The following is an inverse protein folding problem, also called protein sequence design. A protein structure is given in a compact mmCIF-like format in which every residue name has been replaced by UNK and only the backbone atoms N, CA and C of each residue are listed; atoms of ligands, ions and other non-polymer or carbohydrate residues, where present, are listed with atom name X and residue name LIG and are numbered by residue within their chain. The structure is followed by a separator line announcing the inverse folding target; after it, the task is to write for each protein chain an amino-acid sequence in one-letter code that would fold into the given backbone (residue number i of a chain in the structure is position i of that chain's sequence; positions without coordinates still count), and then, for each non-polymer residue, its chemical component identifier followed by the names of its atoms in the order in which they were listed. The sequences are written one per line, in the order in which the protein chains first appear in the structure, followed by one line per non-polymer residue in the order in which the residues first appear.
data_IF_682039442603
#
_entry.id   IF_682039442603
#
_cell.length_a   1.000
_cell.length_b   1.000
_cell.length_c   1.000
_cell.angle_alpha   90.00
_cell.angle_beta   90.00
_cell.angle_gamma   90.00
#
_symmetry.space_group_name_H-M   'P 1'
#
loop_
_entity.id
_entity.type
_entity.pdbx_description
1 polymer ?
#
# COMPACT_ATOMS: atom_id res chain seq x y z
N UNK A 1 -18.55 -9.25 8.90
CA UNK A 1 -18.42 -9.58 7.74
C UNK A 1 -19.90 -10.25 6.80
N UNK A 2 -20.35 -11.08 7.87
CA UNK A 2 -21.96 -11.81 7.02
C UNK A 2 -23.00 -10.33 7.20
N UNK A 3 -22.76 -9.83 8.44
CA UNK A 3 -23.51 -8.96 8.89
C UNK A 3 -23.57 -7.70 8.23
N UNK A 4 -22.51 -7.41 7.37
CA UNK A 4 -21.65 -6.22 6.66
C UNK A 4 -22.81 -6.20 5.22
N UNK A 5 -23.13 -5.09 5.27
CA UNK A 5 -24.19 -4.76 4.32
C UNK A 5 -23.12 -4.25 3.25
N UNK A 6 -23.36 -4.10 1.43
CA UNK A 6 -22.81 -3.80 0.64
C UNK A 6 -23.84 -2.78 -0.33
N UNK A 7 -23.07 -1.44 -0.29
CA UNK A 7 -23.71 -0.42 -1.16
C UNK A 7 -24.32 -0.65 -2.66
N UNK A 8 -25.18 -0.38 -3.15
CA UNK A 8 -26.20 -1.43 -3.87
C UNK A 8 -25.07 -0.87 -5.67
N UNK A 9 -24.68 0.24 -6.01
CA UNK A 9 -23.75 0.72 -6.71
C UNK A 9 -22.07 -0.56 -6.79
N UNK A 10 -22.19 -1.20 -5.47
CA UNK A 10 -20.69 -2.26 -5.40
C UNK A 10 -21.13 -3.27 -6.49
N UNK A 11 -21.79 -4.10 -6.59
CA UNK A 11 -21.95 -5.43 -7.31
C UNK A 11 -22.00 -4.98 -8.49
N UNK A 12 -22.77 -3.74 -9.46
CA UNK A 12 -22.87 -3.57 -10.75
C UNK A 12 -21.17 -2.79 -10.82
N UNK A 13 -20.23 -2.04 -10.17
CA UNK A 13 -18.98 -1.86 -10.32
C UNK A 13 -18.32 -3.69 -10.05
N UNK A 14 -17.98 -4.31 -9.25
CA UNK A 14 -17.49 -5.63 -9.50
C UNK A 14 -17.50 -6.27 -10.64
N UNK A 15 -18.94 -6.15 -11.08
CA UNK A 15 -19.15 -7.02 -11.86
C UNK A 15 -18.31 -6.17 -13.72
N UNK A 16 -18.75 -4.89 -13.35
CA UNK A 16 -17.42 -3.92 -14.93
C UNK A 16 -15.99 -4.08 -14.40
N UNK A 17 -15.13 -4.96 -13.46
CA UNK A 17 -13.94 -5.38 -13.16
C UNK A 17 -13.60 -6.73 -13.58
N UNK A 18 -14.94 -7.71 -13.40
CA UNK A 18 -14.33 -8.97 -13.56
C UNK A 18 -15.36 -9.35 -14.83
N UNK A 19 -16.46 -9.05 -15.86
CA UNK A 19 -16.57 -9.33 -17.16
C UNK A 19 -15.60 -9.90 -17.99
N UNK A 20 -14.76 -9.20 -17.91
CA UNK A 20 -13.34 -9.49 -18.70
C UNK A 20 -12.55 -11.07 -18.65
N UNK A 21 -12.77 -11.53 -17.41
CA UNK A 21 -13.00 -12.88 -17.22
C UNK A 21 -14.16 -14.03 -17.71
N UNK A 22 -15.10 -13.55 -18.09
CA UNK A 22 -16.17 -14.49 -18.35
C UNK A 22 -16.34 -15.53 -18.73
N UNK A 23 -15.16 -15.59 -19.81
CA UNK A 23 -14.96 -16.55 -20.63
C UNK A 23 -14.63 -17.68 -20.76
N UNK A 24 -13.12 -17.06 -19.03
CA UNK A 24 -12.49 -18.68 -18.91
C UNK A 24 -12.89 -19.33 -17.45
N UNK A 25 -12.92 -20.53 -17.67
CA UNK A 25 -13.29 -21.52 -16.66
C UNK A 25 -12.12 -21.72 -15.88
N UNK A 26 -12.50 -22.19 -14.24
CA UNK A 26 -11.27 -22.47 -13.32
C UNK A 26 -12.04 -23.07 -12.36
N UNK A 27 -11.86 -24.25 -11.79
CA UNK A 27 -12.25 -25.16 -10.62
C UNK A 27 -13.66 -25.41 -10.68
N UNK A 28 -14.19 -25.81 -12.16
CA UNK A 28 -15.69 -25.94 -12.45
C UNK A 28 -16.49 -24.59 -12.59
N UNK A 29 -16.08 -23.44 -12.20
CA UNK A 29 -17.03 -22.27 -12.98
C UNK A 29 -16.39 -21.34 -13.34
N UNK A 30 -16.69 -20.34 -13.70
CA UNK A 30 -16.40 -19.32 -14.51
C UNK A 30 -15.43 -17.92 -13.44
N UNK A 31 -14.20 -18.06 -14.17
CA UNK A 31 -13.20 -17.31 -13.65
C UNK A 31 -13.62 -15.97 -13.25
N UNK A 32 -14.43 -15.44 -13.51
CA UNK A 32 -15.49 -13.79 -13.29
C UNK A 32 -16.26 -14.14 -12.19
N UNK A 33 -16.71 -15.91 -11.93
CA UNK A 33 -18.01 -15.75 -10.95
C UNK A 33 -17.03 -15.61 -9.62
N UNK A 34 -15.97 -16.80 -9.31
CA UNK A 34 -15.12 -16.69 -8.25
C UNK A 34 -14.15 -15.41 -8.01
N UNK A 35 -14.01 -14.34 -9.03
CA UNK A 35 -13.13 -12.89 -8.76
C UNK A 35 -14.45 -12.20 -8.26
N UNK A 36 -15.71 -12.44 -8.29
CA UNK A 36 -16.79 -11.48 -7.87
C UNK A 36 -17.04 -11.81 -6.30
N UNK A 37 -16.60 -13.61 -5.87
CA UNK A 37 -16.74 -13.64 -4.49
C UNK A 37 -15.91 -13.24 -3.72
N UNK A 38 -14.43 -13.40 -4.40
CA UNK A 38 -13.68 -12.66 -3.73
C UNK A 38 -13.41 -11.18 -3.79
N UNK A 39 -13.53 -10.40 -4.44
CA UNK A 39 -13.59 -9.11 -4.45
C UNK A 39 -14.94 -8.43 -3.25
N UNK A 40 -16.38 -9.41 -3.31
CA UNK A 40 -17.32 -9.06 -2.35
C UNK A 40 -16.88 -9.60 -0.82
N UNK A 41 -16.42 -10.57 -0.62
CA UNK A 41 -15.50 -11.26 0.49
C UNK A 41 -14.32 -9.91 1.44
N UNK A 42 -13.51 -9.63 0.61
CA UNK A 42 -12.54 -8.77 0.57
C UNK A 42 -13.32 -6.92 1.54
N UNK A 43 -14.27 -7.04 0.38
CA UNK A 43 -14.94 -5.66 0.53
C UNK A 43 -15.49 -5.16 1.74
N UNK A 44 -16.40 -6.61 2.41
CA UNK A 44 -16.99 -6.25 3.56
C UNK A 44 -16.05 -7.04 4.60
N UNK A 45 -15.27 -7.41 4.44
CA UNK A 45 -13.80 -8.16 5.61
C UNK A 45 -13.33 -6.20 5.55
N UNK A 46 -12.77 -5.34 4.54
CA UNK A 46 -12.24 -3.86 4.75
C UNK A 46 -12.96 -3.00 5.40
N UNK A 47 -14.33 -3.14 5.14
CA UNK A 47 -15.28 -2.15 5.94
C UNK A 47 -15.50 -2.45 6.78
N UNK A 48 -15.70 -3.92 8.00
CA UNK A 48 -15.17 -3.90 8.97
C UNK A 48 -14.19 -3.95 10.03
N UNK A 49 -13.33 -4.14 9.02
CA UNK A 49 -12.09 -3.86 9.72
C UNK A 49 -11.76 -2.30 10.12
N UNK A 50 -12.48 -1.49 9.48
CA UNK A 50 -13.11 0.29 9.18
C UNK A 50 -13.91 0.44 10.72
N UNK A 51 -14.59 -0.43 10.99
CA UNK A 51 -16.00 -0.34 11.96
C UNK A 51 -17.08 0.22 10.95
N UNK A 52 -16.92 0.24 9.94
CA UNK A 52 -18.24 0.04 8.62
C UNK A 52 -19.50 -0.86 8.56
N UNK A 53 -20.81 -0.50 9.19
CA UNK A 53 -21.64 -1.41 9.38
C UNK A 53 -21.74 -2.07 7.20
N UNK A 54 -21.72 -0.69 6.60
CA UNK A 54 -21.88 -0.45 5.01
C UNK A 54 -20.78 -0.29 4.69
N UNK A 55 -20.25 -1.33 4.03
CA UNK A 55 -19.24 -1.42 2.78
C UNK A 55 -19.31 -0.01 1.63
N UNK A 56 -18.61 0.52 1.54
CA UNK A 56 -17.97 1.52 0.79
C UNK A 56 -17.57 1.66 -0.64
N UNK A 57 -17.61 2.24 -2.34
CA UNK A 57 -16.77 2.01 -3.15
C UNK A 57 -15.12 2.12 -2.37
N UNK A 58 -14.84 2.88 -1.35
CA UNK A 58 -13.61 2.72 -1.07
C UNK A 58 -13.26 1.47 -0.81
N UNK A 59 -14.13 0.60 0.07
CA UNK A 59 -13.59 -0.86 0.51
C UNK A 59 -13.32 -1.50 -0.43
N UNK A 60 -14.50 -1.49 -1.70
CA UNK A 60 -14.21 -2.18 -2.97
C UNK A 60 -13.13 -1.94 -3.57
N UNK A 61 -12.74 -0.56 -3.57
CA UNK A 61 -10.91 -0.23 -4.35
C UNK A 61 -10.05 -0.96 -3.25
N UNK A 62 -10.13 -1.24 -2.28
CA UNK A 62 -9.11 -1.47 -1.10
C UNK A 62 -8.94 -3.30 -1.71
N UNK A 63 -9.89 -3.43 -1.97
CA UNK A 63 -10.42 -4.99 -2.38
C UNK A 63 -9.55 -5.25 -3.29
N UNK A 64 -9.73 -5.03 -4.63
CA UNK A 64 -9.52 -5.16 -5.84
C UNK A 64 -7.90 -4.84 -5.79
N UNK A 65 -7.39 -3.51 -4.82
CA UNK A 65 -5.93 -3.36 -4.88
C UNK A 65 -4.94 -4.45 -4.04
N UNK A 66 -5.68 -4.64 -3.05
CA UNK A 66 -5.37 -6.42 -2.59
C UNK A 66 -5.48 -7.58 -3.95
N UNK A 67 -6.40 -8.10 -4.98
CA UNK A 67 -6.54 -8.73 -5.76
C UNK A 67 -5.65 -8.24 -6.63
N UNK A 68 -4.98 -6.96 -6.99
CA UNK A 68 -3.72 -6.57 -8.33
C UNK A 68 -2.62 -7.02 -7.28
N UNK A 69 -2.07 -6.37 -6.20
CA UNK A 69 -1.07 -7.02 -5.13
C UNK A 69 -1.24 -8.55 -5.20
N UNK A 70 -1.75 -9.32 -5.22
CA UNK A 70 -1.93 -10.83 -5.19
C UNK A 70 -1.10 -11.69 -6.54
N UNK A 71 -1.61 -10.95 -7.35
CA UNK A 71 -1.64 -11.11 -8.93
C UNK A 71 -0.57 -10.08 -9.61
N UNK A 72 -0.04 -9.54 -9.02
CA UNK A 72 1.05 -8.87 -9.82
C UNK A 72 3.00 -9.35 -9.29
N UNK A 73 2.30 -9.41 -8.01
CA UNK A 73 3.77 -9.84 -7.07
C UNK A 73 3.62 -11.35 -7.05
N UNK A 74 4.86 -11.58 -6.76
CA UNK A 74 5.25 -12.90 -6.03
C UNK A 74 6.02 -12.71 -4.79
N UNK A 75 5.50 -14.36 -4.22
CA UNK A 75 6.13 -14.49 -3.20
C UNK A 75 5.41 -13.97 -1.55
N UNK A 76 3.83 -13.15 -2.00
CA UNK A 76 3.49 -13.09 -0.90
C UNK A 76 3.18 -14.03 -0.21
N UNK A 77 2.94 -15.19 -0.42
CA UNK A 77 2.55 -16.11 0.74
C UNK A 77 4.12 -16.70 1.88
N UNK A 78 5.07 -15.71 2.06
CA UNK A 78 5.53 -15.99 3.10
C UNK A 78 5.22 -14.92 4.15
N UNK A 79 4.07 -14.42 4.16
CA UNK A 79 4.01 -13.60 5.12
C UNK A 79 3.15 -14.43 6.49
N UNK A 80 3.83 -14.80 7.52
CA UNK A 80 3.80 -15.82 8.81
C UNK A 80 2.49 -15.20 9.82
N UNK A 81 1.90 -15.98 10.69
CA UNK A 81 0.80 -15.20 11.75
C UNK A 81 1.83 -14.71 12.69
N UNK A 82 2.86 -14.47 12.74
CA UNK A 82 4.21 -13.37 13.32
C UNK A 82 4.63 -12.01 12.66
N UNK A 83 4.73 -12.19 11.34
CA UNK A 83 4.84 -10.98 10.08
C UNK A 83 4.08 -10.84 9.58
N UNK A 84 2.64 -10.25 9.81
CA UNK A 84 1.23 -11.11 9.04
C UNK A 84 1.13 -9.78 7.98
N UNK A 85 2.09 -8.81 8.03
CA UNK A 85 1.69 -7.23 6.98
C UNK A 85 2.47 -7.81 5.40
N UNK A 86 1.53 -7.32 4.52
CA UNK A 86 1.64 -7.16 3.53
C UNK A 86 3.28 -6.37 3.20
N UNK A 87 4.02 -7.06 2.15
CA UNK A 87 5.63 -6.27 1.91
C UNK A 87 5.08 -5.81 0.60
N UNK A 88 5.30 -4.35 0.56
CA UNK A 88 5.22 -3.72 -0.81
C UNK A 88 6.10 -4.00 -1.98
N UNK A 89 6.00 -4.79 -2.28
CA UNK A 89 7.08 -5.36 -3.79
C UNK A 89 6.64 -4.69 -4.66
N UNK A 90 7.67 -4.81 -5.75
CA UNK A 90 7.37 -4.11 -6.97
C UNK A 90 6.33 -4.70 -7.98
N UNK A 91 5.89 -4.55 -8.76
CA UNK A 91 4.83 -6.00 -9.67
C UNK A 91 6.08 -6.61 -10.60
N UNK A 92 6.04 -7.93 -10.69
CA UNK A 92 6.58 -8.64 -11.45
C UNK A 92 6.35 -9.12 -12.63
N UNK A 93 5.10 -8.89 -12.77
CA UNK A 93 4.15 -9.67 -13.79
C UNK A 93 3.02 -8.36 -13.87
N UNK A 94 2.33 -8.94 -15.27
CA UNK A 94 1.11 -7.99 -15.33
C UNK A 94 -0.22 -8.47 -14.79
N UNK A 95 -0.74 -8.07 -13.84
CA UNK A 95 -1.82 -9.21 -12.94
C UNK A 95 -3.01 -9.51 -13.93
N UNK A 96 -3.30 -8.74 -15.12
CA UNK A 96 -4.91 -9.15 -15.48
C UNK A 96 -4.07 -10.48 -16.67
N UNK A 97 -3.54 -10.41 -17.20
CA UNK A 97 -2.75 -11.28 -17.57
C UNK A 97 -2.23 -12.93 -17.38
N UNK A 98 -1.75 -12.72 -15.74
CA UNK A 98 -1.71 -13.49 -14.78
C UNK A 98 -2.93 -14.04 -14.12
N UNK A 99 -3.89 -13.31 -14.19
CA UNK A 99 -5.65 -13.71 -14.05
C UNK A 99 -6.18 -14.83 -14.91
N UNK A 100 -5.53 -14.19 -16.51
CA UNK A 100 -6.15 -14.97 -17.01
C UNK A 100 -5.48 -16.39 -17.48
N UNK A 101 -4.48 -16.27 -16.85
CA UNK A 101 -3.48 -17.83 -17.03
C UNK A 101 -3.74 -18.90 -16.09
N UNK A 102 -4.22 -18.08 -15.10
CA UNK A 102 -4.96 -19.21 -13.98
C UNK A 102 -6.47 -20.53 -14.96
N UNK A 103 -6.90 -19.80 -15.32
CA UNK A 103 -7.57 -20.71 -16.56
C UNK A 103 -7.21 -21.72 -16.90
N UNK A 104 -5.71 -21.98 -17.16
CA UNK A 104 -4.76 -23.02 -17.93
C UNK A 104 -4.48 -23.79 -17.23
N UNK A 105 -5.08 -23.94 -15.69
CA UNK A 105 -4.20 -24.74 -14.46
C UNK A 105 -6.02 -25.85 -14.49
N UNK A 106 -4.84 -26.90 -13.89
CA UNK A 106 -5.76 -27.94 -13.66
C UNK A 106 -5.50 -28.55 -12.21
N UNK A 107 -6.77 -28.46 -11.50
CA UNK A 107 -7.02 -28.11 -10.03
C UNK A 107 -7.14 -29.53 -9.33
N UNK A 108 -5.46 -29.85 -8.70
CA UNK A 108 -5.42 -31.21 -8.53
C UNK A 108 -6.48 -31.84 -7.60
N UNK A 109 -6.78 -32.95 -7.58
CA UNK A 109 -8.04 -33.98 -7.09
C UNK A 109 -7.68 -34.03 -5.43
N UNK A 110 -6.43 -33.70 -4.97
CA UNK A 110 -6.24 -32.97 -3.50
C UNK A 110 -6.61 -31.71 -3.03
N UNK A 111 -6.43 -31.17 -4.08
CA UNK A 111 -6.52 -29.76 -3.84
C UNK A 111 -8.31 -29.28 -3.35
N UNK A 112 -8.56 -30.17 -4.32
CA UNK A 112 -10.64 -30.01 -4.40
C UNK A 112 -11.11 -30.75 -2.88
N UNK A 113 -10.51 -31.91 -2.98
CA UNK A 113 -11.25 -32.65 -0.88
C UNK A 113 -10.65 -32.12 -0.02
N UNK A 114 -9.56 -31.36 -0.04
CA UNK A 114 -9.19 -30.08 0.67
C UNK A 114 -10.12 -29.12 1.12
N UNK A 115 -10.18 -28.22 0.07
CA UNK A 115 -11.22 -27.60 -0.35
C UNK A 115 -12.56 -27.64 0.22
N UNK A 116 -13.34 -28.38 -0.61
CA UNK A 116 -14.26 -29.44 -0.02
C UNK A 116 -14.84 -29.71 1.54
N UNK A 117 -13.56 -30.47 2.44
CA UNK A 117 -13.26 -30.89 3.59
C UNK A 117 -13.31 -29.45 4.33
N UNK A 118 -12.60 -28.71 4.13
CA UNK A 118 -12.68 -27.24 4.75
C UNK A 118 -13.99 -26.57 5.09
N UNK A 119 -14.32 -26.30 3.86
CA UNK A 119 -16.03 -25.83 2.93
C UNK A 119 -16.73 -26.62 4.44
N UNK A 120 -17.32 -27.63 4.44
CA UNK A 120 -18.13 -28.65 5.38
C UNK A 120 -17.65 -28.08 6.52
N UNK A 121 -16.39 -28.23 6.99
CA UNK A 121 -15.95 -28.01 8.40
C UNK A 121 -16.39 -26.05 9.22
N UNK A 122 -16.10 -25.35 8.12
CA UNK A 122 -16.52 -24.00 7.96
C UNK A 122 -18.10 -23.79 8.24
N UNK A 123 -18.99 -24.69 7.06
CA UNK A 123 -20.22 -24.82 7.29
C UNK A 123 -20.76 -24.89 8.55
N UNK A 124 -20.54 -26.02 8.98
CA UNK A 124 -20.44 -26.77 10.50
C UNK A 124 -20.57 -25.93 11.43
N UNK A 125 -19.43 -24.85 11.48
CA UNK A 125 -19.12 -24.15 12.33
C UNK A 125 -20.43 -23.13 12.58
N UNK A 126 -20.34 -22.39 11.00
CA UNK A 126 -21.45 -21.14 10.93
C UNK A 126 -22.97 -21.78 11.38
N UNK A 127 -23.06 -22.90 11.35
CA UNK A 127 -24.48 -23.25 11.40
C UNK A 127 -24.41 -23.74 13.05
N UNK A 128 -23.03 -24.54 14.10
CA UNK A 128 -23.16 -24.36 15.31
C UNK A 128 -23.54 -23.28 16.23
N UNK A 129 -22.71 -22.36 15.38
CA UNK A 129 -22.76 -21.02 16.29
C UNK A 129 -23.71 -19.81 15.46
N UNK A 130 -25.26 -20.16 15.14
CA UNK A 130 -26.18 -19.38 14.56
C UNK A 130 -25.31 -18.23 13.58
N UNK A 131 -24.53 -18.00 12.97
CA UNK A 131 -23.67 -17.02 12.21
C UNK A 131 -24.38 -16.79 10.93
N UNK A 132 -25.59 -15.57 11.02
CA UNK A 132 -26.24 -15.30 9.56
C UNK A 132 -27.45 -15.97 9.66
N UNK A 133 -28.02 -16.10 8.31
CA UNK A 133 -29.21 -16.56 7.94
C UNK A 133 -28.32 -17.96 7.05
N UNK A 134 -29.65 -19.10 6.82
CA UNK A 134 -28.67 -19.95 5.58
C UNK A 134 -28.34 -19.68 4.81
N UNK A 135 -28.69 -18.43 3.82
CA UNK A 135 -28.76 -18.11 3.14
C UNK A 135 -26.72 -17.35 3.02
N UNK A 136 -27.32 -16.39 3.92
CA UNK A 136 -25.52 -16.09 4.23
C UNK A 136 -24.67 -16.85 4.42
N UNK A 137 -24.84 -18.14 5.07
CA UNK A 137 -23.88 -19.15 5.51
C UNK A 137 -23.49 -19.84 4.23
N UNK A 138 -24.68 -20.12 3.43
CA UNK A 138 -24.22 -20.83 2.08
C UNK A 138 -23.26 -19.70 1.26
N UNK A 139 -23.31 -18.63 1.27
CA UNK A 139 -23.00 -17.53 0.08
C UNK A 139 -21.82 -17.22 0.97
N UNK A 140 -21.49 -17.16 2.19
CA UNK A 140 -20.24 -16.63 2.50
C UNK A 140 -19.54 -18.33 2.68
N UNK A 141 -19.53 -19.53 2.28
CA UNK A 141 -19.36 -20.87 2.35
C UNK A 141 -18.29 -20.69 0.52
N UNK A 142 -19.13 -20.34 -0.67
CA UNK A 142 -19.02 -20.09 -1.32
C UNK A 142 -18.29 -19.50 -2.01
N UNK A 143 -17.72 -18.15 -1.28
CA UNK A 143 -16.83 -17.46 -1.03
C UNK A 143 -15.61 -17.68 -0.76
N UNK A 144 -15.59 -18.38 0.60
CA UNK A 144 -14.39 -19.17 1.45
C UNK A 144 -13.81 -19.84 0.06
N UNK A 145 -14.53 -20.83 -0.71
CA UNK A 145 -14.51 -22.09 -1.43
C UNK A 145 -13.68 -21.19 -2.58
N UNK A 146 -14.12 -20.48 -3.17
CA UNK A 146 -13.79 -19.35 -4.21
C UNK A 146 -12.26 -18.53 -4.11
N UNK A 147 -12.46 -17.91 -3.01
CA UNK A 147 -11.14 -17.56 -2.52
C UNK A 147 -9.83 -18.57 -2.13
N UNK A 148 -10.16 -19.54 -1.58
CA UNK A 148 -8.81 -20.75 -0.97
C UNK A 148 -8.73 -21.41 -2.70
N UNK A 149 -9.57 -21.74 -3.71
CA UNK A 149 -9.47 -22.12 -4.70
C UNK A 149 -8.68 -21.11 -5.55
N UNK A 150 -8.63 -19.63 -5.99
CA UNK A 150 -7.82 -18.53 -6.77
C UNK A 150 -6.96 -18.79 -5.59
N UNK A 151 -6.15 -18.54 -4.58
CA UNK A 151 -4.83 -18.37 -4.01
C UNK A 151 -3.88 -19.82 -4.46
N UNK A 152 -5.13 -20.97 -3.90
CA UNK A 152 -4.45 -22.07 -4.42
C UNK A 152 -3.81 -22.03 -5.92
N UNK A 153 -4.55 -21.70 -6.93
CA UNK A 153 -3.79 -21.51 -8.62
C UNK A 153 -2.91 -20.23 -8.61
N UNK A 154 -3.10 -19.14 -7.45
CA UNK A 154 -2.31 -18.24 -7.79
C UNK A 154 -0.75 -18.52 -7.08
N UNK A 155 -0.77 -19.44 -5.99
CA UNK A 155 0.31 -19.97 -5.66
C UNK A 155 0.90 -20.71 -6.46
N UNK A 156 0.08 -21.69 -7.14
CA UNK A 156 0.74 -23.07 -8.38
C UNK A 156 1.42 -22.17 -9.39
N UNK A 157 0.38 -21.25 -9.97
CA UNK A 157 0.58 -20.62 -11.33
C UNK A 157 2.37 -19.23 -10.81
N UNK A 158 2.43 -19.19 -9.65
CA UNK A 158 3.88 -17.92 -9.36
C UNK A 158 4.64 -19.09 -8.95
N UNK A 159 4.78 -20.31 -8.99
CA UNK A 159 5.76 -22.14 -8.67
C UNK A 159 6.01 -22.17 -10.15
N UNK A 160 5.29 -21.26 -11.34
CA UNK A 160 5.53 -22.14 -12.78
C UNK A 160 4.65 -23.21 -12.65
N UNK A 161 4.19 -23.25 -11.94
CA UNK A 161 3.36 -25.07 -11.88
C UNK A 161 2.20 -24.80 -12.56
N UNK A 162 1.58 -26.02 -13.12
CA UNK A 162 -0.27 -26.01 -14.02
C UNK A 162 -0.51 -27.09 -13.40
N UNK A 163 -0.49 -27.87 -12.38
CA UNK A 163 -1.48 -28.33 -11.98
C UNK A 163 -1.17 -28.34 -9.72
N UNK A 164 -2.07 -27.77 -9.08
CA UNK A 164 -2.37 -27.61 -8.04
C UNK A 164 -2.21 -29.00 -7.12
N UNK A 165 -1.60 -28.55 -6.29
CA UNK A 165 -1.27 -29.77 -5.34
C UNK A 165 -2.11 -29.71 -3.78
N UNK A 166 -2.13 -30.38 -2.82
CA UNK A 166 -2.70 -30.22 -1.51
C UNK A 166 -1.35 -29.23 -0.64
N UNK A 167 -0.27 -28.70 -0.89
CA UNK A 167 0.50 -27.74 -0.52
C UNK A 167 -0.08 -26.48 -0.80
N UNK A 168 -0.88 -26.34 -2.18
CA UNK A 168 -1.07 -24.94 -2.56
C UNK A 168 -2.40 -24.84 -1.94
N UNK A 169 -3.19 -25.44 -1.27
CA UNK A 169 -4.46 -24.87 -0.18
C UNK A 169 -4.11 -24.87 0.73
N UNK A 170 -2.78 -25.44 1.93
CA UNK A 170 -2.24 -25.72 2.98
C UNK A 170 -1.57 -23.67 3.02
N UNK A 171 -1.26 -23.44 2.14
CA UNK A 171 -0.94 -21.96 1.70
C UNK A 171 -1.85 -21.17 1.70
N UNK A 172 -2.80 -21.39 0.87
CA UNK A 172 -4.14 -20.36 0.30
C UNK A 172 -4.41 -20.46 1.97
N UNK A 173 -5.30 -21.88 2.18
CA UNK A 173 -6.06 -21.56 3.97
C UNK A 173 -5.00 -20.74 4.73
N UNK A 174 -4.08 -20.92 5.10
CA UNK A 174 -2.78 -20.22 6.42
C UNK A 174 -3.00 -18.87 5.88
N UNK A 175 -3.17 -18.46 4.32
CA UNK A 175 -3.02 -16.76 3.96
C UNK A 175 -4.42 -16.62 4.73
N UNK A 176 -5.61 -17.26 4.07
CA UNK A 176 -6.71 -16.52 4.04
C UNK A 176 -6.96 -16.37 6.06
N UNK A 177 -6.62 -16.91 6.95
CA UNK A 177 -6.20 -16.96 8.42
C UNK A 177 -5.76 -15.80 8.83
N UNK A 178 -4.42 -15.89 7.93
CA UNK A 178 -3.85 -14.27 8.26
C UNK A 178 -4.28 -13.20 8.23
N UNK A 179 -4.86 -13.12 6.43
CA UNK A 179 -5.61 -11.77 6.01
C UNK A 179 -7.02 -11.71 6.84
N UNK A 180 -7.45 -12.66 7.39
CA UNK A 180 -8.96 -12.49 8.01
C UNK A 180 -8.16 -11.84 9.83
N UNK A 181 -7.26 -12.37 10.29
CA UNK A 181 -7.71 -11.87 12.14
C UNK A 181 -6.10 -11.13 11.82
N UNK A 182 -5.37 -11.21 11.38
CA UNK A 182 -3.67 -10.64 11.50
C UNK A 182 -3.53 -9.61 10.79
N UNK A 183 -4.20 -9.11 9.72
CA UNK A 183 -3.68 -7.93 8.71
C UNK A 183 -4.80 -6.48 9.18
N UNK A 184 -3.81 -5.96 9.88
CA UNK A 184 -4.61 -4.44 10.43
C UNK A 184 -5.34 -3.62 9.00
N UNK A 185 -5.71 -2.97 9.53
CA UNK A 185 -6.91 -2.37 7.91
C UNK A 185 -5.45 -1.25 7.43
N UNK A 186 -4.65 -0.80 7.99
CA UNK A 186 -3.56 -0.18 7.21
C UNK A 186 -2.85 -0.61 6.37
N UNK A 187 -2.64 -1.97 6.43
CA UNK A 187 -1.91 -2.89 5.67
C UNK A 187 -2.80 -2.54 4.06
N UNK A 188 -4.26 -2.50 4.17
CA UNK A 188 -5.24 -2.75 2.71
C UNK A 188 -4.73 -1.15 2.18
N UNK A 189 -5.41 -0.16 3.40
CA UNK A 189 -5.18 1.35 2.93
C UNK A 189 -3.65 2.01 2.47
N UNK A 190 -2.40 1.35 2.61
CA UNK A 190 -1.06 1.09 2.32
C UNK A 190 -1.22 0.94 1.10
N UNK A 191 -1.72 -0.34 0.15
CA UNK A 191 -2.11 -0.90 -0.71
C UNK A 191 -2.32 -0.19 -2.03
N UNK A 192 -3.41 0.90 -1.34
CA UNK A 192 -3.85 1.86 -2.43
C UNK A 192 -3.20 3.18 -2.42
N UNK A 193 -2.84 3.79 -1.18
CA UNK A 193 -2.09 5.00 -0.85
C UNK A 193 -0.84 4.55 -2.02
N UNK A 194 0.10 3.39 -2.35
CA UNK A 194 1.10 3.35 -3.12
C UNK A 194 0.45 3.56 -4.31
N UNK A 195 -0.57 3.24 -4.64
CA UNK A 195 -1.05 3.31 -6.25
C UNK A 195 -1.61 4.34 -6.67
N UNK A 196 -2.26 5.01 -6.00
CA UNK A 196 -2.51 6.79 -5.75
C UNK A 196 -1.66 7.60 -5.90
N UNK A 197 -0.57 7.26 -4.92
CA UNK A 197 0.65 8.60 -4.96
C UNK A 197 1.05 8.06 -6.53
N UNK A 198 1.70 6.76 -6.73
CA UNK A 198 2.21 6.40 -8.08
C UNK A 198 1.47 6.81 -9.26
N UNK A 199 0.83 6.40 -9.79
CA UNK A 199 -0.55 7.08 -10.86
C UNK A 199 -1.02 8.40 -10.77
N UNK A 200 -0.66 9.42 -9.46
CA UNK A 200 -1.10 10.65 -9.42
C UNK A 200 -0.74 11.12 -10.66
N UNK A 201 -1.88 12.28 -11.17
CA UNK A 201 -1.57 13.35 -12.62
C UNK A 201 -1.00 14.77 -12.10
N UNK A 202 -1.16 14.47 -10.22
CA UNK A 202 -0.28 15.62 -10.47
C UNK A 202 1.10 15.82 -9.66
N UNK A 203 1.97 14.40 -9.97
CA UNK A 203 3.10 13.91 -9.99
C UNK A 203 4.27 15.12 -10.91
N UNK A 204 3.46 14.58 -12.09
CA UNK A 204 4.60 15.56 -13.16
C UNK A 204 4.59 16.96 -12.97
N UNK A 205 3.37 17.39 -12.37
CA UNK A 205 3.36 19.03 -12.45
C UNK A 205 4.25 19.47 -10.54
N UNK A 206 4.08 18.85 -9.64
CA UNK A 206 5.40 19.01 -8.83
C UNK A 206 6.70 18.89 -9.17
N UNK A 207 7.13 17.94 -10.00
CA UNK A 207 8.39 17.34 -10.52
C UNK A 207 8.51 18.65 -11.72
N UNK A 208 7.84 19.12 -12.41
CA UNK A 208 7.85 20.34 -12.87
C UNK A 208 8.35 21.51 -12.48
N UNK A 209 8.03 21.86 -11.38
CA UNK A 209 7.95 23.16 -10.44
C UNK A 209 9.73 22.92 -10.30
N UNK A 210 10.61 24.24 -10.99
CA UNK A 210 12.16 24.36 -10.85
C UNK A 210 12.08 25.21 -9.64
N UNK A 211 13.44 24.73 -8.94
CA UNK A 211 14.05 26.22 -7.76
C UNK A 211 14.88 26.92 -8.40
N UNK A 212 14.71 28.11 -8.22
CA UNK A 212 16.13 28.95 -8.39
C UNK A 212 16.85 28.91 -7.41
N UNK A 213 18.21 29.17 -8.08
CA UNK A 213 19.41 29.38 -7.02
C UNK A 213 19.29 29.93 -5.63
N UNK A 214 18.61 31.38 -5.44
CA UNK A 214 18.17 31.94 -4.42
C UNK A 214 16.95 30.94 -3.79
N UNK A 215 16.09 30.51 -3.85
CA UNK A 215 15.52 29.83 -3.55
C UNK A 215 16.29 28.25 -2.81
N UNK A 216 17.08 27.80 -3.28
CA UNK A 216 17.76 26.77 -2.51
C UNK A 216 18.70 27.27 -1.65
N UNK A 217 19.49 28.04 -2.18
CA UNK A 217 20.36 29.11 -1.08
C UNK A 217 19.50 28.94 0.25
N UNK A 218 18.99 29.97 0.33
CA UNK A 218 17.44 30.09 1.64
C UNK A 218 17.21 28.43 1.98
N UNK A 219 17.22 27.54 1.66
CA UNK A 219 16.78 26.36 1.88
C UNK A 219 17.71 25.36 2.74
N UNK A 220 18.83 25.64 1.90
CA UNK A 220 20.32 24.55 2.16
C UNK A 220 21.14 25.49 3.46
N UNK A 221 20.45 26.82 3.54
CA UNK A 221 21.23 27.43 4.79
C UNK A 221 19.79 27.93 5.99
N UNK A 222 18.56 27.55 5.71
CA UNK A 222 17.55 27.03 7.04
C UNK A 222 17.84 26.41 8.30
N UNK A 223 16.84 26.72 9.04
CA UNK A 223 17.00 25.77 10.73
C UNK A 223 16.91 24.71 9.96
N UNK A 224 16.40 24.05 8.98
CA UNK A 224 16.47 22.48 8.41
C UNK A 224 17.40 22.17 8.11
N UNK A 225 18.12 22.87 7.69
CA UNK A 225 19.52 22.06 7.04
C UNK A 225 20.65 22.20 7.83
N UNK A 226 20.61 23.00 9.31
CA UNK A 226 21.36 23.08 10.43
C UNK A 226 20.85 22.06 11.15
N UNK A 227 19.65 21.74 11.14
CA UNK A 227 19.55 20.78 11.94
C UNK A 227 19.70 19.08 11.66
N UNK A 228 19.86 19.38 10.52
CA UNK A 228 20.19 18.12 9.82
C UNK A 228 22.01 17.61 10.16
N UNK A 229 22.74 18.72 9.57
CA UNK A 229 24.10 19.14 9.73
C UNK A 229 24.79 18.72 11.34
N UNK A 230 23.85 19.32 11.79
CA UNK A 230 23.99 18.93 13.42
C UNK A 230 23.81 17.68 14.12
N UNK A 231 22.95 16.77 13.64
CA UNK A 231 22.35 15.41 14.14
C UNK A 231 22.41 14.48 12.88
N UNK A 232 23.51 14.78 12.12
CA UNK A 232 23.65 14.14 10.77
C UNK A 232 24.64 12.44 11.81
N UNK A 233 25.38 11.99 12.17
CA UNK A 233 25.86 11.42 12.92
C UNK A 233 24.55 10.40 13.61
N UNK A 234 22.92 10.34 13.83
CA UNK A 234 21.56 9.79 14.10
C UNK A 234 20.96 9.35 12.72
N UNK A 235 21.29 9.87 11.50
CA UNK A 235 20.71 9.86 10.35
C UNK A 235 21.16 8.48 9.69
N UNK A 236 22.48 8.40 9.79
CA UNK A 236 23.94 7.21 9.15
C UNK A 236 22.95 5.93 8.87
N UNK A 237 22.36 5.22 9.72
CA UNK A 237 21.64 4.10 9.81
C UNK A 237 20.38 4.24 8.62
N UNK A 238 19.59 4.94 8.71
CA UNK A 238 18.50 5.13 7.85
C UNK A 238 18.72 5.98 6.80
N UNK A 239 20.51 6.19 6.55
CA UNK A 239 20.57 7.24 5.02
C UNK A 239 21.33 6.02 4.11
N UNK A 240 21.78 4.45 4.83
CA UNK A 240 21.92 3.54 4.25
C UNK A 240 21.13 2.91 3.70
N UNK A 241 20.00 2.91 4.53
CA UNK A 241 18.67 1.83 4.10
C UNK A 241 18.28 2.61 2.76
N UNK A 242 17.69 3.94 2.88
CA UNK A 242 17.59 5.21 1.64
C UNK A 242 18.34 5.66 0.90
N UNK A 243 19.38 5.35 0.44
CA UNK A 243 20.17 5.70 -0.58
C UNK A 243 20.52 6.79 -0.27
N UNK A 244 20.91 7.22 0.95
CA UNK A 244 21.21 8.64 1.08
C UNK A 244 20.24 9.81 1.33
N UNK A 245 18.92 9.63 1.21
CA UNK A 245 17.37 10.01 0.87
C UNK A 245 17.22 10.87 2.46
N UNK A 246 17.14 9.56 3.67
CA UNK A 246 17.19 10.63 5.05
C UNK A 246 18.68 11.46 5.29
N UNK A 247 19.56 11.54 4.59
CA UNK A 247 20.89 12.76 4.81
C UNK A 247 20.55 14.09 4.97
N UNK A 248 18.93 14.21 4.12
CA UNK A 248 18.51 15.42 4.10
C UNK A 248 16.78 15.43 4.15
N UNK A 249 17.34 14.88 5.32
CA UNK A 249 15.28 14.32 5.40
C UNK A 249 14.40 15.73 5.01
N UNK A 250 14.86 16.61 6.18
CA UNK A 250 13.97 18.00 6.16
C UNK A 250 14.17 18.93 5.51
N UNK A 251 15.17 18.68 4.91
CA UNK A 251 15.47 19.70 3.81
C UNK A 251 14.57 19.55 2.55
N UNK A 252 14.38 17.84 2.58
CA UNK A 252 14.26 16.99 0.75
C UNK A 252 12.66 17.25 1.25
N UNK A 253 12.28 17.03 2.07
CA UNK A 253 10.56 16.83 2.97
C UNK A 253 10.20 18.65 2.63
N UNK A 254 10.83 19.43 2.90
CA UNK A 254 10.42 20.90 2.72
C UNK A 254 10.32 21.11 0.72
N UNK A 255 11.56 20.53 0.28
CA UNK A 255 11.40 20.55 -1.36
C UNK A 255 9.81 19.91 -1.57
N UNK A 256 9.98 19.10 -1.36
CA UNK A 256 8.30 18.35 -1.94
C UNK A 256 7.54 19.15 -1.47
N UNK A 257 7.24 19.39 -0.72
CA UNK A 257 5.93 20.47 -0.16
C UNK A 257 6.18 21.66 -0.64
N UNK A 258 6.88 22.41 -0.75
CA UNK A 258 7.34 23.49 -1.39
C UNK A 258 7.20 23.00 -2.98
N UNK A 259 7.34 22.27 -3.99
CA UNK A 259 6.72 21.88 -5.01
C UNK A 259 5.26 21.51 -4.64
N UNK A 260 4.73 21.74 -4.21
CA UNK A 260 3.00 20.93 -4.00
C UNK A 260 2.37 21.85 -4.26
N UNK A 261 2.76 22.98 -2.95
CA UNK A 261 2.50 24.31 -2.97
C UNK A 261 2.53 25.47 -4.49
N UNK A 262 3.52 25.26 -4.84
CA UNK A 262 3.96 25.89 -6.19
C UNK A 262 2.81 25.09 -7.32
N UNK A 263 2.17 23.80 -7.22
CA UNK A 263 1.69 23.77 -8.42
C UNK A 263 0.18 24.11 -7.61
N UNK A 264 -0.29 24.09 -6.70
CA UNK A 264 -1.42 24.66 -6.22
C UNK A 264 -1.86 26.31 -6.46
N UNK A 265 -0.56 27.00 -6.54
CA UNK A 265 -0.47 28.65 -6.64
C UNK A 265 -0.22 28.78 -7.95
N UNK A 266 -0.64 27.72 -8.98
CA UNK A 266 0.18 27.53 -10.50
C UNK A 266 1.17 27.99 -10.74
N UNK A 267 2.52 28.20 -10.05
CA UNK A 267 3.82 28.57 -10.34
C UNK A 267 4.65 27.02 -10.75
N UNK A 268 5.22 27.42 -12.06
CA UNK A 268 6.03 26.81 -12.51
C UNK A 268 7.65 26.85 -12.06
N UNK A 269 8.10 27.93 -10.91
CA UNK A 269 9.45 28.17 -10.98
C UNK A 269 9.23 28.90 -9.39
N UNK A 270 9.82 28.58 -8.53
CA UNK A 270 10.56 29.23 -7.28
C UNK A 270 11.48 30.09 -6.89
N UNK A 271 10.73 31.19 -7.39
CA UNK A 271 12.08 32.48 -6.61
C UNK A 271 12.54 32.81 -5.23
N UNK A 272 13.36 33.10 -4.81
CA UNK A 272 13.87 33.85 -3.93
C UNK A 272 13.01 34.63 -2.57
N UNK A 273 12.42 35.73 -3.83
CA UNK A 273 11.04 35.96 -2.93
C UNK A 273 9.94 35.31 -2.94
N UNK A 274 9.47 33.77 -2.94
CA UNK A 274 8.33 32.98 -2.57
C UNK A 274 8.83 32.29 -1.53
N UNK A 275 10.00 32.40 -0.76
CA UNK A 275 10.36 31.42 0.17
C UNK A 275 9.69 31.68 1.86
N UNK A 276 9.46 32.63 2.06
CA UNK A 276 8.96 32.67 3.06
C UNK A 276 7.29 32.51 3.40
N UNK A 277 6.95 33.00 1.83
CA UNK A 277 5.29 32.47 2.33
C UNK A 277 5.29 31.04 2.10
N UNK A 278 6.07 30.36 1.02
CA UNK A 278 5.70 28.88 0.60
C UNK A 278 6.52 27.87 2.28
N UNK A 279 7.33 28.34 2.83
CA UNK A 279 7.52 27.64 3.95
C UNK A 279 6.69 27.69 5.11
N UNK A 280 6.07 28.75 5.16
CA UNK A 280 4.92 28.86 6.24
C UNK A 280 3.49 28.17 5.77
N UNK A 281 3.25 28.09 4.71
CA UNK A 281 2.76 27.09 3.81
C UNK A 281 2.49 26.04 3.93
N UNK A 282 3.94 25.58 3.63
CA UNK A 282 4.54 24.15 3.73
C UNK A 282 4.43 23.63 5.61
N UNK A 283 4.81 24.57 6.54
CA UNK A 283 4.17 24.33 7.56
C UNK A 283 2.93 24.15 8.07
N UNK A 284 2.01 24.75 7.30
CA UNK A 284 0.65 24.71 7.37
C UNK A 284 0.21 23.47 6.95
N UNK A 285 0.66 22.53 6.09
CA UNK A 285 0.73 21.17 5.27
C UNK A 285 0.79 20.28 6.48
N UNK A 286 1.68 20.23 7.50
CA UNK A 286 2.16 19.48 8.54
C UNK A 286 1.28 19.30 9.51
N UNK A 287 0.72 20.57 10.24
CA UNK A 287 -0.38 20.87 10.32
C UNK A 287 -1.89 19.88 10.24
N UNK A 288 -2.12 20.14 8.94
CA UNK A 288 -3.46 19.35 8.55
C UNK A 288 -3.01 18.23 8.49
N UNK A 289 -2.02 17.11 8.82
CA UNK A 289 -1.50 15.65 8.39
C UNK A 289 -1.64 15.40 10.12
N UNK A 290 -1.60 16.39 11.62
CA UNK A 290 -1.51 16.11 12.77
C UNK A 290 -0.18 16.59 12.91
N UNK A 291 1.05 16.71 12.05
CA UNK A 291 2.51 17.43 12.83
C UNK A 291 2.52 18.29 13.50
N UNK A 292 2.71 18.56 14.65
CA UNK A 292 3.16 19.49 15.59
C UNK A 292 4.15 20.29 14.92
N UNK A 293 3.74 21.41 14.52
CA UNK A 293 4.94 22.63 13.97
C UNK A 293 6.21 22.73 14.99
N UNK A 294 5.90 22.77 16.30
CA UNK A 294 6.88 22.70 17.07
C UNK A 294 8.30 21.43 17.07
N UNK A 295 7.93 20.48 16.54
CA UNK A 295 8.72 19.09 16.60
C UNK A 295 9.94 19.79 15.41
N UNK A 296 9.60 20.46 14.24
CA UNK A 296 10.47 20.96 13.29
C UNK A 296 11.23 22.37 13.42
N UNK A 297 10.95 22.97 14.72
CA UNK A 297 11.12 24.22 15.05
C UNK A 297 12.02 24.28 15.95
N UNK A 298 12.37 23.46 16.97
CA UNK A 298 13.33 23.09 18.43
C UNK A 298 13.80 22.26 18.13
N UNK A 299 15.02 22.42 18.19
CA UNK A 299 16.66 21.71 18.10
C UNK A 299 16.60 20.23 19.13
N UNK A 300 15.92 20.76 19.97
CA UNK A 300 16.41 19.20 20.87
C UNK A 300 14.73 17.97 20.46
N UNK A 301 13.75 19.19 19.70
CA UNK A 301 12.67 18.20 18.85
C UNK A 301 12.89 17.23 18.05
N UNK A 302 13.99 18.14 17.11
CA UNK A 302 14.25 17.73 16.00
C UNK A 302 15.48 16.57 16.23
N UNK A 303 16.53 16.71 17.02
CA UNK A 303 17.26 15.77 17.58
C UNK A 303 16.62 14.60 17.94
N UNK A 304 15.45 14.15 18.56
CA UNK A 304 14.54 13.06 19.25
C UNK A 304 13.67 12.82 17.44
N UNK A 305 13.28 13.56 16.93
CA UNK A 305 12.58 12.88 15.35
C UNK A 305 13.85 12.09 14.64
N UNK A 306 15.51 12.90 14.87
CA UNK A 306 16.48 11.85 13.84
C UNK A 306 16.89 10.47 14.94
N UNK A 307 17.24 10.82 16.40
CA UNK A 307 17.42 9.78 17.47
C UNK A 307 16.36 8.24 16.90
N UNK A 308 14.92 8.40 16.47
CA UNK A 308 13.49 8.13 16.49
C UNK A 308 13.58 7.38 14.94
N UNK A 309 14.37 7.94 14.00
CA UNK A 309 14.44 6.95 12.86
C UNK A 309 15.66 5.68 12.60
N UNK A 310 15.45 5.08 13.63
CA UNK A 310 16.39 4.17 13.47
C UNK A 310 15.57 3.30 12.89
N UNK A 311 16.06 2.52 11.96
CA UNK A 311 15.14 1.28 11.53
C UNK A 311 15.15 0.17 12.44
N UNK A 312 14.18 -0.35 12.30
CA UNK A 312 13.41 -1.99 12.98
C UNK A 312 14.50 -2.91 11.95
N UNK A 313 13.89 -4.43 12.51
CA UNK A 313 14.78 -5.44 11.69
C UNK A 313 13.78 -5.21 9.81
N UNK A 314 14.27 -5.63 9.14
CA UNK A 314 13.90 -5.47 7.59
C UNK A 314 13.30 -4.39 7.37
N UNK A 315 13.25 -3.37 8.20
CA UNK A 315 12.63 -2.26 7.36
C UNK A 315 13.34 -1.63 6.07
N UNK A 316 14.89 -2.00 5.93
CA UNK A 316 15.90 -1.40 5.07
C UNK A 316 15.36 -2.12 4.02
N UNK A 317 15.20 -3.37 3.35
CA UNK A 317 14.76 -4.14 2.68
C UNK A 317 13.45 -3.24 2.11
N UNK A 318 12.04 -3.20 3.43
CA UNK A 318 11.01 -3.29 2.88
C UNK A 318 10.87 -1.45 1.98
N UNK A 319 11.81 -0.79 2.45
CA UNK A 319 11.75 0.95 1.95
C UNK A 319 12.74 0.42 0.54
N UNK A 320 12.75 -0.01 -0.16
CA UNK A 320 13.86 -0.43 -1.11
C UNK A 320 12.57 -1.18 -1.99
N UNK A 321 12.19 -1.96 -1.22
CA UNK A 321 10.87 -2.23 -1.95
C UNK A 321 9.59 -1.31 -2.67
N UNK A 322 9.52 -0.76 -1.52
CA UNK A 322 8.22 0.50 -1.48
C UNK A 322 8.95 1.46 -2.48
N UNK A 323 10.16 1.88 -2.70
CA UNK A 323 11.02 2.70 -3.81
C UNK A 323 10.84 2.47 -5.08
N UNK A 324 11.37 1.21 -5.45
CA UNK A 324 10.76 0.47 -6.46
C UNK A 324 9.62 0.21 -7.01
N UNK A 325 8.96 -0.15 -6.30
CA UNK A 325 7.24 -0.14 -6.20
C UNK A 325 6.59 1.42 -7.07
N UNK A 326 7.06 2.37 -6.33
CA UNK A 326 6.67 3.61 -6.56
C UNK A 326 7.48 3.88 -8.05
N UNK A 327 8.76 3.40 -8.43
CA UNK A 327 9.40 4.13 -9.41
C UNK A 327 8.63 3.50 -10.54
N UNK A 328 8.07 2.16 -10.72
CA UNK A 328 7.43 1.13 -11.71
C UNK A 328 5.96 1.63 -11.83
N UNK A 329 5.45 2.21 -10.79
CA UNK A 329 4.07 2.53 -10.75
C UNK A 329 3.95 4.22 -11.88
N UNK A 330 4.98 4.71 -11.29
CA UNK A 330 5.40 6.12 -11.91
C UNK A 330 5.90 6.71 -13.73
N UNK A 331 6.38 5.33 -14.21
CA UNK A 331 6.70 5.04 -14.92
C UNK A 331 5.81 4.48 -15.97
N UNK A 332 5.17 3.30 -15.21
CA UNK A 332 3.36 3.36 -16.07
C UNK A 332 2.48 4.22 -16.38
N UNK A 333 2.42 4.80 -15.62
CA UNK A 333 1.83 5.70 -15.54
C UNK A 333 1.84 7.05 -16.06
N UNK A 334 2.99 7.61 -16.48
CA UNK A 334 3.70 8.49 -17.47
C UNK A 334 3.66 8.23 -19.03
N UNK A 335 4.09 6.88 -18.49
CA UNK A 335 4.24 6.44 -20.34
C UNK A 335 5.92 6.70 -20.65
N UNK A 336 6.65 7.46 -20.06
CA UNK A 336 7.95 7.73 -20.59
C UNK A 336 9.12 6.91 -19.62
N UNK A 337 9.87 5.88 -19.94
CA UNK A 337 10.60 5.75 -19.20
C UNK A 337 12.33 6.87 -18.69
N UNK A 338 12.15 8.08 -19.68
CA UNK A 338 13.05 9.15 -19.32
C UNK A 338 12.39 9.80 -18.18
N UNK A 339 11.02 10.09 -17.58
CA UNK A 339 10.42 10.96 -16.58
C UNK A 339 10.94 10.44 -15.33
N UNK A 340 11.81 9.03 -14.63
CA UNK A 340 12.83 8.86 -13.84
C UNK A 340 14.11 9.58 -14.04
N UNK A 341 14.84 9.53 -15.43
CA UNK A 341 16.00 9.65 -15.46
C UNK A 341 16.08 11.89 -15.07
N UNK A 342 14.73 12.32 -15.92
CA UNK A 342 15.14 13.80 -15.85
C UNK A 342 14.49 14.38 -14.16
N UNK A 343 13.75 13.33 -13.50
CA UNK A 343 13.24 13.74 -11.95
C UNK A 343 13.52 12.93 -11.17
N UNK A 344 15.13 12.63 -11.49
CA UNK A 344 15.20 11.58 -10.33
C UNK A 344 15.55 11.93 -8.77
N UNK A 345 15.34 13.30 -8.85
CA UNK A 345 15.38 14.18 -7.72
C UNK A 345 13.60 13.68 -6.75
N UNK A 346 12.93 13.31 -7.64
CA UNK A 346 11.25 13.03 -6.99
C UNK A 346 11.13 12.15 -5.43
N UNK A 347 11.64 10.94 -6.31
CA UNK A 347 11.37 9.56 -5.30
C UNK A 347 12.18 10.14 -3.99
N UNK A 348 13.56 10.27 -3.89
CA UNK A 348 13.90 10.70 -2.58
C UNK A 348 14.12 11.82 -1.91
N UNK A 349 12.55 12.48 -1.88
CA UNK A 349 12.06 13.27 -1.35
C UNK A 349 10.59 13.19 -0.70
N UNK A 350 10.26 12.27 -1.78
CA UNK A 350 8.92 11.26 -1.49
C UNK A 350 9.19 10.33 -0.13
N UNK A 351 10.37 9.95 -0.24
CA UNK A 351 11.24 8.98 0.74
C UNK A 351 11.34 10.06 1.88
N UNK A 352 12.08 10.79 1.65
CA UNK A 352 12.62 11.83 2.65
C UNK A 352 10.85 12.51 3.80
N UNK A 353 9.75 12.79 3.18
CA UNK A 353 8.71 12.81 3.49
C UNK A 353 8.35 11.89 3.90
N UNK A 354 8.50 10.39 3.01
CA UNK A 354 7.68 9.54 4.01
C UNK A 354 7.64 8.90 5.66
N UNK A 355 9.30 9.24 5.73
CA UNK A 355 10.29 8.47 6.91
C UNK A 355 9.65 9.35 8.24
N UNK A 356 9.56 10.93 7.71
CA UNK A 356 9.28 11.93 8.42
C UNK A 356 7.86 11.81 9.32
N UNK A 357 7.11 11.33 8.03
CA UNK A 357 5.60 11.09 8.66
C UNK A 357 5.13 9.82 9.46
N UNK A 358 6.32 8.43 8.98
CA UNK A 358 6.15 7.59 9.51
C UNK A 358 6.46 7.56 11.21
N UNK A 359 7.91 8.98 11.23
CA UNK A 359 8.41 8.48 12.62
C UNK A 359 7.35 9.17 13.48
N UNK A 360 6.18 10.06 13.12
CA UNK A 360 5.23 10.13 14.02
C UNK A 360 3.92 9.36 14.05
N UNK A 361 3.68 8.30 13.25
CA UNK A 361 3.05 7.29 13.44
C UNK A 361 2.99 6.38 14.33
N UNK A 362 4.22 6.57 15.20
CA UNK A 362 4.59 5.47 16.04
C UNK A 362 3.93 5.37 17.42
N UNK A 363 3.71 4.03 17.90
CA UNK A 363 3.08 4.44 18.89
C UNK A 363 3.93 4.44 20.39
N UNK A 364 5.27 4.32 20.25
CA UNK A 364 6.56 4.97 21.05
C UNK A 364 7.51 5.67 20.53
N UNK A 365 8.17 6.45 21.17
CA UNK A 365 9.23 7.13 20.85
C UNK A 365 10.39 6.46 21.43
N UNK A 366 10.66 5.00 21.99
CA UNK A 366 11.88 4.63 22.08
C UNK A 366 11.65 3.23 21.20
N UNK A 367 10.77 2.73 20.55
CA UNK A 367 11.44 1.55 19.63
C UNK A 367 11.45 2.07 18.12
N UNK A 368 12.17 0.68 17.47
CA UNK A 368 12.70 1.40 15.91
C UNK A 368 11.19 1.93 15.04
N UNK A 369 11.76 2.17 14.27
CA UNK A 369 10.47 2.62 13.05
C UNK A 369 10.75 1.04 12.68
N UNK A 370 9.28 0.12 12.13
CA UNK A 370 8.64 -0.86 12.02
C UNK A 370 7.60 -0.42 10.82
N UNK A 371 7.79 -1.53 10.18
CA UNK A 371 6.90 -1.54 8.68
C UNK A 371 5.25 -1.00 8.61
N UNK A 372 4.66 -0.99 10.01
CA UNK A 372 3.24 -0.55 10.35
C UNK A 372 3.47 0.76 10.11
N UNK A 373 4.47 1.36 10.98
CA UNK A 373 4.50 2.98 10.63
C UNK A 373 5.00 3.63 9.18
N UNK A 374 5.90 2.70 8.26
CA UNK A 374 5.80 2.95 6.87
C UNK A 374 4.87 3.17 6.16
N UNK A 375 3.78 2.25 6.56
CA UNK A 375 2.37 2.09 5.78
C UNK A 375 1.46 3.37 6.42
N UNK A 376 1.24 3.66 7.81
CA UNK A 376 0.64 4.39 8.12
C UNK A 376 1.59 5.81 7.66
N UNK A 377 3.09 6.12 7.50
CA UNK A 377 3.24 7.47 6.60
C UNK A 377 3.04 7.32 5.34
N UNK A 378 2.85 6.22 4.56
CA UNK A 378 2.22 6.31 3.12
C UNK A 378 0.82 6.82 2.75
N UNK A 379 -0.14 6.52 3.66
CA UNK A 379 -1.59 7.24 3.64
C UNK A 379 -1.01 8.26 4.56
N UNK A 380 -0.59 9.12 4.91
CA UNK A 380 -0.43 10.28 5.42
C UNK A 380 0.20 10.76 3.99
N UNK A 381 1.36 10.81 3.10
CA UNK A 381 1.93 11.21 1.81
C UNK A 381 0.62 10.89 0.90
N UNK A 382 0.02 10.39 0.77
CA UNK A 382 -1.16 9.94 -0.31
C UNK A 382 -2.19 11.01 0.11
N UNK A 383 -2.65 11.47 1.35
CA UNK A 383 -3.13 13.03 2.12
C UNK A 383 -2.94 14.11 1.19
N UNK A 384 -1.35 14.33 1.50
CA UNK A 384 -0.88 15.44 1.04
C UNK A 384 -0.67 15.58 -0.10
N UNK A 385 -0.18 14.59 -1.33
CA UNK A 385 0.00 14.62 -2.86
C UNK A 385 -1.51 14.86 -3.18
N UNK A 386 -2.47 14.10 -2.69
CA UNK A 386 -3.45 14.32 -3.76
C UNK A 386 -4.98 14.64 -2.79
N UNK A 387 -5.00 15.34 -1.66
CA UNK A 387 -6.38 16.48 -0.77
C UNK A 387 -5.67 17.56 -0.35
#
# INVERSE_FOLDING_TARGET
MAETQIEDEIPSRIHTVVTRFQDSQFAGERLSVHLTRFVDLFTRLIALLGSHSVAALSDMTMAIDLLDFLTSTSKWWVITRKEPGFILRPPSREPRDFIKSVSELKVGPATLERISAAAERFGGFLDEHDVGTPEERSTLCDNMISCWALLSGFTCKSQGRSVTTEADFETAYDLMRILLFYVPLEDYQALTAVRRIGTSPVLPKIVGVEFSPGFERLLNSSLAANLEKAHSGQLVEMAAATSGASRSLLTNSLRLLAQIRAVERGLSRLGEEHYDAIIVETFEMFKKVGIPLTSLQNESSAGLVFQELRPGSGVAERIQFLVRRLEALIVDSTGNKDFLLQYAKLIPRMVALLLLLASKTRDSTESPIEDIDLKRGLILLHKIINE
#
